data_IF_901508021647
#
_entry.id   IF_901508021647
#
_cell.length_a   1.000
_cell.length_b   1.000
_cell.length_c   1.000
_cell.angle_alpha   90.00
_cell.angle_beta   90.00
_cell.angle_gamma   90.00
#
_symmetry.space_group_name_H-M   'P 1'
#
loop_
_entity.id
_entity.type
_entity.pdbx_description
1 polymer ?
#
# COMPACT_ATOMS: atom_id res chain seq x y z
N UNK A 1 1.99 25.98 29.52
CA UNK A 1 2.71 25.41 30.51
C UNK A 1 3.06 24.21 30.37
N UNK A 2 4.11 23.79 30.23
CA UNK A 2 5.10 22.20 30.49
C UNK A 2 5.74 22.10 29.24
N UNK A 3 7.11 22.46 29.59
CA UNK A 3 8.14 21.79 28.22
C UNK A 3 8.24 20.57 27.91
N UNK A 4 8.74 20.21 27.18
CA UNK A 4 9.31 19.06 26.80
C UNK A 4 10.53 19.61 25.73
N UNK A 5 11.77 19.66 26.21
CA UNK A 5 13.21 19.67 25.61
C UNK A 5 13.39 18.42 24.65
N UNK A 6 12.96 18.49 23.54
CA UNK A 6 13.78 17.41 22.49
C UNK A 6 15.16 17.60 21.87
N UNK A 7 15.84 16.68 22.81
CA UNK A 7 17.39 16.70 22.64
C UNK A 7 17.90 16.73 21.07
N UNK A 8 18.15 17.38 20.32
CA UNK A 8 18.70 17.16 19.10
C UNK A 8 20.47 17.53 19.05
N UNK A 9 21.24 16.22 19.23
CA UNK A 9 22.82 16.28 19.56
C UNK A 9 23.08 16.83 17.72
N UNK A 10 22.84 17.93 17.28
CA UNK A 10 23.60 18.06 16.06
C UNK A 10 25.19 18.61 16.40
N UNK A 11 25.96 17.57 16.11
CA UNK A 11 27.55 17.71 15.95
C UNK A 11 27.79 18.36 14.30
N UNK A 12 28.25 19.74 14.79
CA UNK A 12 28.68 20.67 13.95
C UNK A 12 30.00 20.96 14.38
N UNK A 13 31.00 20.64 13.13
CA UNK A 13 32.42 20.69 13.44
C UNK A 13 33.13 21.96 12.60
N UNK A 14 33.79 23.00 13.56
CA UNK A 14 33.74 23.80 13.33
C UNK A 14 35.74 23.76 13.29
N UNK A 15 36.00 24.57 12.44
CA UNK A 15 37.45 24.58 11.80
C UNK A 15 38.01 25.89 12.55
N UNK A 16 39.04 25.78 13.27
CA UNK A 16 39.90 26.98 14.09
C UNK A 16 41.11 27.79 12.73
N UNK A 17 41.05 28.96 12.06
CA UNK A 17 41.80 29.76 11.29
C UNK A 17 42.26 30.24 12.43
N UNK A 18 43.49 29.77 12.63
CA UNK A 18 44.59 30.90 13.59
C UNK A 18 44.73 32.43 13.05
N UNK A 19 44.75 32.99 14.36
CA UNK A 19 44.91 34.98 13.98
C UNK A 19 46.08 35.54 15.25
N UNK A 20 47.27 35.37 14.64
CA UNK A 20 47.92 35.90 15.71
C UNK A 20 47.80 37.33 16.27
N UNK A 21 47.51 37.41 17.56
CA UNK A 21 47.79 38.88 18.58
C UNK A 21 48.58 38.88 19.62
N UNK A 22 49.35 39.35 19.94
CA UNK A 22 50.40 39.24 20.97
C UNK A 22 49.69 39.60 22.39
N UNK A 23 50.29 39.04 23.21
CA UNK A 23 50.21 39.46 24.91
C UNK A 23 49.29 40.19 25.52
N UNK A 24 48.90 39.21 26.86
CA UNK A 24 48.89 39.54 28.47
C UNK A 24 47.80 39.73 29.13
N UNK A 25 46.95 38.58 29.57
CA UNK A 25 47.02 38.29 30.85
C UNK A 25 46.66 37.41 31.47
N UNK A 26 46.97 36.67 32.49
CA UNK A 26 46.38 35.38 33.11
C UNK A 26 44.93 35.28 33.52
N UNK A 27 44.09 34.40 32.47
CA UNK A 27 43.08 33.75 33.36
C UNK A 27 43.24 32.08 32.94
N UNK A 28 43.52 30.75 33.57
CA UNK A 28 43.41 30.09 32.74
C UNK A 28 42.31 29.49 32.87
N UNK A 29 41.94 29.96 31.44
CA UNK A 29 40.26 28.90 31.08
C UNK A 29 40.77 27.80 30.25
N UNK A 30 40.03 26.51 31.26
CA UNK A 30 40.20 25.22 31.41
C UNK A 30 39.65 24.77 29.45
N UNK A 31 40.36 25.00 28.56
CA UNK A 31 40.37 24.72 27.44
C UNK A 31 39.53 23.51 27.10
N UNK A 32 38.94 23.13 27.31
CA UNK A 32 38.11 22.22 27.07
C UNK A 32 38.25 21.00 26.15
N UNK A 33 39.11 19.73 26.13
CA UNK A 33 40.64 19.24 25.49
C UNK A 33 39.52 18.72 24.38
N UNK A 34 39.20 19.25 23.04
CA UNK A 34 38.55 18.54 22.61
C UNK A 34 39.07 17.48 21.78
N UNK A 35 38.62 16.05 22.17
CA UNK A 35 38.68 14.81 22.52
C UNK A 35 38.91 14.45 21.07
N UNK A 36 40.86 14.48 20.52
CA UNK A 36 41.37 14.66 19.64
C UNK A 36 41.68 12.79 19.37
N UNK A 37 40.10 12.72 18.17
CA UNK A 37 40.39 11.33 18.34
C UNK A 37 41.43 10.28 17.23
N UNK A 38 42.18 9.44 18.27
CA UNK A 38 43.38 9.56 18.27
C UNK A 38 43.81 9.12 16.58
N UNK A 39 44.48 9.55 16.25
CA UNK A 39 45.28 8.94 14.64
C UNK A 39 45.88 8.00 14.75
N UNK A 40 45.38 6.80 14.09
CA UNK A 40 46.11 5.15 14.01
C UNK A 40 46.35 5.45 12.41
N UNK A 41 47.50 4.40 12.15
CA UNK A 41 48.00 4.04 10.88
C UNK A 41 47.46 2.70 10.46
N UNK A 42 46.37 2.77 9.24
CA UNK A 42 46.18 1.78 8.67
C UNK A 42 46.95 1.69 7.21
N UNK A 43 47.91 0.28 7.17
CA UNK A 43 48.60 0.16 5.48
C UNK A 43 49.45 1.53 5.87
N UNK A 44 49.82 2.46 4.89
CA UNK A 44 50.18 3.80 4.56
C UNK A 44 49.41 5.26 4.84
N UNK A 45 47.91 4.66 5.71
CA UNK A 45 47.52 5.98 5.42
C UNK A 45 46.87 6.00 7.07
N UNK A 46 46.86 7.78 7.43
CA UNK A 46 46.84 7.76 9.16
C UNK A 46 45.60 8.37 9.24
N UNK A 47 44.25 7.54 10.09
CA UNK A 47 42.86 8.07 9.64
C UNK A 47 42.54 8.30 11.54
N UNK A 48 41.61 8.36 11.63
CA UNK A 48 40.98 8.11 12.98
C UNK A 48 40.91 6.81 13.54
N UNK A 49 40.96 6.32 14.57
CA UNK A 49 41.28 5.43 15.28
C UNK A 49 39.23 4.72 15.31
N UNK A 50 38.25 6.07 15.61
CA UNK A 50 37.28 5.01 15.42
C UNK A 50 36.83 4.46 14.10
N UNK A 51 37.62 4.71 13.06
CA UNK A 51 37.31 4.38 11.42
C UNK A 51 38.24 2.78 11.59
N UNK A 52 39.32 3.10 12.08
CA UNK A 52 40.60 2.48 11.64
C UNK A 52 39.86 0.80 11.19
N UNK A 53 39.45 0.03 11.78
CA UNK A 53 38.76 -1.36 11.83
C UNK A 53 37.88 -1.58 10.60
N UNK A 54 37.01 -0.35 10.05
CA UNK A 54 35.96 -0.19 9.06
C UNK A 54 37.35 -0.33 7.96
N UNK A 55 38.55 0.39 8.33
CA UNK A 55 39.19 0.69 6.65
C UNK A 55 39.97 -0.59 6.81
N UNK A 56 40.50 -1.55 8.01
CA UNK A 56 41.11 -2.50 7.59
C UNK A 56 40.33 -3.39 7.04
N UNK A 57 38.99 -4.06 7.71
CA UNK A 57 38.50 -4.86 7.05
C UNK A 57 38.01 -4.77 4.96
N UNK A 58 38.02 -3.35 5.08
CA UNK A 58 38.04 -3.06 3.31
C UNK A 58 38.85 -3.23 2.55
N UNK A 59 40.20 -2.91 3.35
CA UNK A 59 41.63 -3.42 2.58
C UNK A 59 41.96 -5.06 2.63
N UNK A 60 41.29 -6.01 3.47
CA UNK A 60 41.74 -7.30 3.63
C UNK A 60 40.26 -7.82 2.74
N UNK A 61 39.65 -7.08 2.55
CA UNK A 61 38.47 -7.80 1.18
C UNK A 61 38.50 -7.31 -0.27
N UNK A 62 39.45 -5.95 -0.20
CA UNK A 62 39.44 -5.43 -1.91
C UNK A 62 40.54 -4.54 -2.08
N UNK A 63 41.65 -5.08 -0.76
CA UNK A 63 42.70 -4.37 -1.48
C UNK A 63 43.10 -2.66 -0.94
N UNK A 64 44.13 -2.37 -1.56
CA UNK A 64 44.59 -0.81 -1.50
C UNK A 64 43.59 0.01 -2.17
N UNK A 65 42.16 0.09 -2.03
CA UNK A 65 41.24 0.80 -2.21
C UNK A 65 41.24 2.01 -3.49
N UNK A 66 42.57 2.54 -2.65
CA UNK A 66 43.29 3.58 -2.90
C UNK A 66 44.64 3.87 -3.65
N UNK A 67 45.10 3.02 -3.63
CA UNK A 67 46.08 3.01 -4.54
C UNK A 67 46.29 3.52 -5.66
N UNK A 68 45.37 4.03 -6.55
CA UNK A 68 45.21 4.75 -7.76
C UNK A 68 44.55 6.39 -7.29
N UNK A 69 44.82 6.60 -6.44
CA UNK A 69 43.78 7.69 -6.17
C UNK A 69 45.10 9.41 -6.65
N UNK A 70 44.40 10.08 -7.14
CA UNK A 70 45.14 11.13 -8.07
C UNK A 70 45.32 12.32 -6.61
N UNK A 71 45.10 12.02 -5.51
CA UNK A 71 45.21 13.26 -4.45
C UNK A 71 46.91 12.87 -3.81
N UNK A 72 47.91 13.95 -4.28
CA UNK A 72 48.98 14.18 -3.81
C UNK A 72 49.16 14.44 -2.19
N UNK A 73 48.26 14.93 -1.66
CA UNK A 73 48.26 15.35 -0.39
C UNK A 73 47.36 13.79 0.20
N UNK A 74 48.67 13.71 1.67
CA UNK A 74 47.95 12.33 2.08
C UNK A 74 47.19 12.35 3.50
N UNK A 75 47.16 13.27 3.72
CA UNK A 75 46.07 13.84 4.47
C UNK A 75 44.12 14.06 4.12
N UNK A 76 44.52 14.45 3.21
CA UNK A 76 43.20 15.07 1.90
C UNK A 76 42.70 12.89 1.23
N UNK A 77 43.76 12.34 0.71
CA UNK A 77 43.54 10.56 1.05
C UNK A 77 42.90 10.26 2.10
N UNK A 78 43.02 10.40 3.24
CA UNK A 78 43.01 9.47 4.36
C UNK A 78 41.85 10.46 5.02
N UNK A 79 41.27 11.50 4.48
CA UNK A 79 40.37 12.28 4.64
C UNK A 79 39.00 11.67 3.95
N UNK A 80 39.52 11.48 2.86
CA UNK A 80 38.07 10.83 1.72
C UNK A 80 37.85 9.14 2.39
N UNK A 81 39.11 8.51 2.86
CA UNK A 81 38.90 7.26 3.39
C UNK A 81 38.12 7.09 4.14
N UNK A 82 38.38 8.22 5.54
CA UNK A 82 37.14 8.46 6.42
C UNK A 82 35.59 8.84 6.40
N UNK A 83 35.58 9.78 5.12
CA UNK A 83 34.37 9.62 4.93
C UNK A 83 33.68 8.31 4.18
N UNK A 84 34.58 7.74 3.49
CA UNK A 84 33.92 6.40 3.35
C UNK A 84 33.42 5.36 4.19
N UNK A 85 34.16 5.29 4.76
CA UNK A 85 34.02 4.55 6.15
C UNK A 85 33.24 5.03 7.07
N UNK A 86 32.37 6.79 7.44
CA UNK A 86 31.51 7.04 7.81
C UNK A 86 30.12 5.93 6.66
N UNK A 87 30.43 6.31 5.62
CA UNK A 87 28.96 6.07 4.88
C UNK A 87 28.90 4.24 4.96
N UNK A 88 30.01 3.81 5.09
CA UNK A 88 29.76 1.74 5.59
C UNK A 88 29.44 2.02 7.34
N UNK A 89 29.90 2.86 8.16
CA UNK A 89 29.44 2.51 9.40
C UNK A 89 27.93 3.06 9.83
N UNK A 90 27.33 4.20 8.71
CA UNK A 90 26.16 4.48 8.61
C UNK A 90 25.12 3.24 8.36
N UNK A 91 25.51 2.66 6.99
CA UNK A 91 24.90 1.68 6.64
C UNK A 91 24.64 0.34 7.82
N UNK A 92 25.66 0.67 8.73
CA UNK A 92 25.75 -0.82 9.96
C UNK A 92 24.90 0.10 10.69
N UNK A 93 24.68 1.18 11.07
CA UNK A 93 23.93 1.84 12.24
C UNK A 93 22.22 1.45 12.28
N UNK A 94 22.30 2.07 10.53
CA UNK A 94 20.29 2.50 10.36
C UNK A 94 19.77 0.92 10.10
N UNK A 95 18.77 0.40 10.64
CA UNK A 95 18.05 -1.00 10.09
C UNK A 95 17.63 -0.49 9.00
N UNK A 96 16.99 -1.19 8.28
CA UNK A 96 16.81 -1.42 6.60
C UNK A 96 15.75 -0.59 6.77
N UNK A 97 14.65 -0.60 7.36
CA UNK A 97 13.37 -0.07 7.90
C UNK A 97 13.18 1.23 7.90
N UNK A 98 14.32 1.83 8.94
CA UNK A 98 14.47 2.99 8.85
C UNK A 98 15.13 3.92 7.87
N UNK A 99 15.73 3.40 6.49
CA UNK A 99 16.62 3.80 5.57
C UNK A 99 15.80 4.46 4.73
N UNK A 100 15.61 5.77 4.46
CA UNK A 100 15.35 6.56 3.54
C UNK A 100 15.69 7.07 2.34
N UNK A 101 15.14 7.08 1.31
CA UNK A 101 15.38 7.79 -0.24
C UNK A 101 16.60 8.81 -0.53
N UNK A 102 16.20 9.43 0.73
CA UNK A 102 17.29 11.23 0.87
C UNK A 102 18.28 10.69 1.41
N UNK A 103 18.49 9.12 2.02
CA UNK A 103 19.68 9.07 3.16
C UNK A 103 20.77 8.14 1.85
N UNK A 104 20.09 7.31 1.71
CA UNK A 104 20.50 6.76 0.31
C UNK A 104 21.32 8.02 -0.69
N UNK A 105 20.92 8.80 -1.16
CA UNK A 105 21.39 9.95 -1.80
C UNK A 105 22.27 10.59 -1.75
N UNK A 106 22.38 10.76 -0.30
CA UNK A 106 23.22 11.90 0.09
C UNK A 106 24.44 10.52 1.11
N UNK A 107 24.82 9.01 0.98
CA UNK A 107 25.48 8.12 0.80
C UNK A 107 26.09 8.22 -0.59
N UNK A 108 25.37 8.33 -1.78
CA UNK A 108 25.30 8.05 -3.30
C UNK A 108 26.62 9.37 -3.89
N UNK A 109 26.07 10.77 -2.79
CA UNK A 109 26.95 12.12 -3.24
C UNK A 109 28.44 11.87 -2.72
N UNK A 110 28.50 11.57 -1.79
CA UNK A 110 30.23 10.74 -1.23
C UNK A 110 30.66 10.27 -2.04
N UNK A 111 29.87 8.82 -2.27
CA UNK A 111 30.69 7.42 -3.39
C UNK A 111 31.33 9.20 -4.67
N UNK A 112 30.29 9.66 -4.71
CA UNK A 112 30.45 10.24 -6.27
C UNK A 112 31.81 11.08 -5.92
N UNK A 113 31.35 11.95 -5.13
CA UNK A 113 33.16 13.09 -4.52
C UNK A 113 34.27 11.62 -4.19
N UNK A 114 34.40 10.46 -3.59
CA UNK A 114 35.35 9.55 -3.52
C UNK A 114 35.80 9.34 -5.03
N UNK A 115 35.13 8.74 -5.81
CA UNK A 115 34.99 8.44 -7.02
C UNK A 115 35.50 9.18 -7.75
N UNK A 116 35.11 10.35 -8.07
CA UNK A 116 36.49 11.38 -8.41
C UNK A 116 37.77 11.83 -8.37
N UNK A 117 38.02 11.51 -6.87
CA UNK A 117 39.46 11.09 -6.68
C UNK A 117 40.45 9.32 -6.95
N UNK A 118 39.77 8.97 -7.59
CA UNK A 118 39.92 7.94 -8.51
C UNK A 118 40.32 6.24 -7.12
N UNK A 119 39.55 6.73 -6.32
CA UNK A 119 39.77 5.67 -4.79
C UNK A 119 38.39 4.69 -5.73
N UNK A 120 38.64 3.63 -5.41
CA UNK A 120 37.54 2.46 -6.08
C UNK A 120 36.57 2.32 -4.95
N UNK A 121 35.36 2.52 -5.51
CA UNK A 121 34.51 2.45 -4.52
C UNK A 121 33.16 1.38 -5.30
N UNK A 122 33.36 1.05 -6.49
CA UNK A 122 32.58 0.02 -7.32
C UNK A 122 32.03 -0.96 -6.84
N UNK A 123 32.14 -1.24 -5.50
CA UNK A 123 31.52 -2.51 -4.95
C UNK A 123 30.77 -1.98 -3.43
N UNK A 124 31.11 -0.53 -3.10
CA UNK A 124 30.04 0.07 -2.56
C UNK A 124 28.80 0.53 -3.05
N UNK A 125 29.13 0.90 -4.46
CA UNK A 125 28.26 1.33 -5.26
C UNK A 125 27.20 0.36 -5.63
N UNK A 126 27.48 -0.47 -6.38
CA UNK A 126 26.91 -1.91 -6.42
C UNK A 126 25.80 -2.00 -5.38
N UNK A 127 26.25 -2.33 -4.24
CA UNK A 127 25.88 -2.39 -2.77
C UNK A 127 24.59 -1.34 -2.49
N UNK A 128 24.82 -0.23 -2.85
CA UNK A 128 24.30 1.20 -2.43
C UNK A 128 23.07 0.91 -3.46
N UNK A 129 22.98 0.82 -5.22
CA UNK A 129 22.08 0.02 -5.80
C UNK A 129 21.27 -0.60 -5.26
N UNK A 130 21.35 -2.11 -5.31
CA UNK A 130 20.81 -2.70 -4.50
C UNK A 130 19.60 -2.43 -3.38
N UNK A 131 20.26 -1.58 -2.33
CA UNK A 131 19.82 -1.30 -1.30
C UNK A 131 18.49 -0.13 -1.44
N UNK A 132 18.47 0.43 -2.77
CA UNK A 132 18.01 1.45 -3.63
C UNK A 132 16.60 0.66 -4.13
N UNK A 133 17.07 -0.29 -4.76
CA UNK A 133 16.18 -0.83 -5.79
C UNK A 133 14.87 -1.91 -4.32
N UNK A 134 15.73 -2.02 -3.36
CA UNK A 134 14.70 -2.75 -2.62
C UNK A 134 13.86 -2.09 -1.77
N UNK A 135 14.18 -0.51 -1.65
CA UNK A 135 13.53 0.35 -0.99
C UNK A 135 12.53 0.37 -2.16
N UNK A 136 12.63 0.55 -3.60
CA UNK A 136 11.57 0.93 -4.19
C UNK A 136 10.66 -0.26 -4.04
N UNK A 137 10.96 -1.56 -4.24
CA UNK A 137 10.36 -3.05 -4.50
C UNK A 137 9.32 -2.72 -2.42
N UNK A 138 10.19 -2.49 -2.17
CA UNK A 138 9.27 -2.40 -0.86
C UNK A 138 8.26 -1.55 -0.62
N UNK A 139 8.19 -0.38 -1.15
CA UNK A 139 7.22 0.70 -1.95
C UNK A 139 5.64 0.04 -2.47
N UNK A 140 6.48 -0.41 -3.63
CA UNK A 140 5.46 -1.18 -4.77
C UNK A 140 4.41 -1.91 -4.13
N UNK A 141 5.29 -2.84 -3.21
CA UNK A 141 4.30 -4.22 -2.26
C UNK A 141 3.65 -3.41 -1.53
N UNK A 142 3.77 -2.61 -0.70
CA UNK A 142 2.64 -1.73 0.50
C UNK A 142 1.42 -1.02 -0.49
N UNK A 143 1.89 -0.37 -1.67
CA UNK A 143 0.60 0.04 -2.57
C UNK A 143 -0.17 -1.44 -3.08
N UNK A 144 0.52 -2.33 -3.30
CA UNK A 144 -0.74 -3.11 -4.39
C UNK A 144 -1.17 -4.19 -3.14
N UNK A 145 -0.41 -4.58 -1.77
CA UNK A 145 -1.33 -4.93 -0.67
C UNK A 145 -2.74 -3.95 -0.48
N UNK A 146 -2.31 -2.90 -0.24
CA UNK A 146 -3.59 -1.49 -0.36
C UNK A 146 -4.20 -1.74 -0.97
N UNK A 147 -4.22 -1.56 -2.46
CA UNK A 147 -5.00 -2.08 -3.37
C UNK A 147 -6.07 -3.32 -3.24
N UNK A 148 -4.97 -4.63 -3.33
CA UNK A 148 -5.11 -5.95 -2.92
C UNK A 148 -6.47 -5.99 -2.35
N UNK A 149 -6.54 -4.96 -0.89
CA UNK A 149 -7.44 -5.05 0.28
C UNK A 149 -8.80 -4.81 -0.27
N UNK A 150 -8.11 -3.29 -0.80
CA UNK A 150 -9.73 -2.72 -1.58
C UNK A 150 -10.31 -3.57 -1.83
N UNK A 151 -10.29 -4.25 -3.11
CA UNK A 151 -10.27 -5.30 -4.16
C UNK A 151 -10.90 -6.33 -3.43
N UNK A 152 -10.52 -6.95 -2.05
CA UNK A 152 -11.20 -8.18 -1.38
C UNK A 152 -12.41 -7.30 -0.98
N UNK A 153 -12.19 -6.62 -0.20
CA UNK A 153 -13.76 -5.59 0.41
C UNK A 153 -14.56 -5.57 -0.95
N UNK A 154 -14.26 -5.06 -1.67
CA UNK A 154 -15.73 -4.57 -2.91
C UNK A 154 -15.79 -5.96 -3.16
N UNK A 155 -15.11 -6.88 -3.16
CA UNK A 155 -15.78 -8.82 -3.82
C UNK A 155 -16.45 -8.98 -3.09
N UNK A 156 -16.07 -8.94 -1.41
CA UNK A 156 -17.16 -9.42 -0.39
C UNK A 156 -18.44 -8.63 -0.40
N UNK A 157 -18.50 -7.59 -0.55
CA UNK A 157 -19.49 -6.74 -0.58
C UNK A 157 -20.44 -7.44 -2.05
N UNK A 158 -19.99 -7.30 -3.01
CA UNK A 158 -20.75 -7.58 -4.07
C UNK A 158 -21.25 -8.85 -4.20
N UNK A 159 -20.49 -9.64 -3.15
CA UNK A 159 -21.05 -11.35 -3.08
C UNK A 159 -21.93 -11.38 -2.10
N UNK A 160 -21.90 -10.55 -1.25
CA UNK A 160 -22.99 -10.35 -0.21
C UNK A 160 -24.29 -9.56 -0.55
N UNK A 161 -24.27 -8.82 -1.91
CA UNK A 161 -25.97 -8.38 -2.40
C UNK A 161 -26.13 -8.87 -3.57
N UNK A 162 -24.92 -10.16 -4.27
CA UNK A 162 -25.57 -11.08 -5.37
C UNK A 162 -26.58 -12.05 -4.35
N UNK A 163 -25.85 -12.78 -3.54
CA UNK A 163 -26.57 -13.86 -2.09
C UNK A 163 -27.87 -13.15 -1.92
N UNK A 164 -28.12 -11.62 -1.34
CA UNK A 164 -29.61 -11.24 -1.07
C UNK A 164 -30.00 -11.19 -2.51
N UNK A 165 -29.87 -11.06 -3.27
CA UNK A 165 -30.82 -11.13 -4.53
C UNK A 165 -31.22 -12.21 -4.92
N UNK A 166 -30.20 -12.90 -4.85
CA UNK A 166 -30.95 -14.64 -5.35
C UNK A 166 -31.71 -15.00 -4.54
N UNK A 167 -31.75 -14.66 -3.14
CA UNK A 167 -32.83 -15.03 -2.27
C UNK A 167 -33.99 -14.32 -2.21
N UNK A 168 -34.00 -12.83 -2.80
CA UNK A 168 -35.46 -12.00 -3.52
C UNK A 168 -35.92 -13.01 -4.50
N UNK A 169 -34.93 -13.14 -5.09
CA UNK A 169 -35.41 -13.44 -6.46
C UNK A 169 -36.30 -15.42 -6.28
N UNK A 170 -35.85 -15.87 -5.58
CA UNK A 170 -36.38 -17.46 -5.22
C UNK A 170 -37.24 -17.13 -4.26
N UNK A 171 -37.79 -16.23 -3.59
CA UNK A 171 -38.87 -15.79 -2.57
C UNK A 171 -40.14 -15.58 -4.00
N UNK A 172 -39.44 -14.43 -4.82
CA UNK A 172 -40.53 -13.66 -5.58
C UNK A 172 -40.98 -14.96 -6.91
N UNK A 173 -39.97 -16.03 -7.30
CA UNK A 173 -40.17 -17.29 -8.00
C UNK A 173 -41.51 -17.91 -7.54
N UNK A 174 -41.41 -18.10 -6.03
CA UNK A 174 -41.96 -19.22 -5.23
C UNK A 174 -43.72 -18.16 -5.23
N UNK A 175 -43.83 -17.03 -4.81
CA UNK A 175 -44.63 -15.77 -5.23
C UNK A 175 -45.79 -16.20 -6.13
N UNK A 176 -45.08 -16.20 -7.75
CA UNK A 176 -45.71 -16.40 -8.25
C UNK A 176 -46.05 -17.26 -9.35
N UNK A 177 -45.27 -18.57 -8.76
CA UNK A 177 -46.03 -20.00 -8.73
C UNK A 177 -47.01 -19.93 -8.07
N UNK A 178 -47.58 -19.37 -6.90
CA UNK A 178 -48.69 -19.09 -5.79
C UNK A 178 -49.42 -19.01 -6.96
N UNK A 179 -49.56 -17.39 -7.08
CA UNK A 179 -50.61 -16.62 -8.13
C UNK A 179 -50.45 -17.31 -9.12
N UNK A 180 -50.01 -17.88 -10.15
CA UNK A 180 -50.26 -18.76 -11.02
C UNK A 180 -50.99 -20.40 -10.90
N UNK A 181 -51.43 -20.49 -9.81
CA UNK A 181 -51.90 -21.34 -9.58
C UNK A 181 -53.76 -20.98 -9.14
N UNK A 182 -53.44 -19.80 -8.35
CA UNK A 182 -54.80 -19.23 -8.35
C UNK A 182 -55.73 -18.56 -9.36
N UNK A 183 -54.82 -18.36 -10.24
CA UNK A 183 -55.18 -17.99 -11.34
C UNK A 183 -56.02 -19.22 -12.32
N UNK A 184 -55.74 -19.94 -12.31
CA UNK A 184 -55.96 -21.33 -12.97
C UNK A 184 -56.54 -21.84 -12.28
N UNK A 185 -57.00 -22.15 -10.71
CA UNK A 185 -58.42 -22.46 -10.02
C UNK A 185 -59.60 -21.66 -10.57
N UNK A 186 -59.38 -20.10 -10.68
CA UNK A 186 -60.35 -19.13 -10.96
C UNK A 186 -60.99 -19.13 -12.28
N UNK A 187 -60.01 -19.39 -13.02
CA UNK A 187 -60.03 -19.96 -14.73
C UNK A 187 -61.22 -20.71 -14.61
N UNK A 188 -60.56 -21.87 -14.18
CA UNK A 188 -61.92 -23.30 -14.12
C UNK A 188 -63.11 -23.03 -13.62
N UNK A 189 -62.92 -22.30 -12.65
CA UNK A 189 -64.34 -21.84 -11.98
C UNK A 189 -65.40 -21.15 -12.31
N UNK A 190 -64.48 -20.21 -13.47
CA UNK A 190 -65.24 -19.26 -14.52
C UNK A 190 -65.93 -20.02 -14.90
N UNK A 191 -64.85 -20.93 -15.95
CA UNK A 191 -65.45 -21.64 -17.16
C UNK A 191 -66.51 -22.71 -16.67
N UNK A 192 -66.70 -23.16 -15.27
CA UNK A 192 -67.56 -23.85 -15.10
C UNK A 192 -69.12 -23.15 -14.50
N UNK A 193 -68.76 -22.16 -14.15
CA UNK A 193 -70.41 -21.15 -14.26
C UNK A 193 -70.81 -20.67 -15.25
N UNK A 194 -69.81 -20.35 -16.68
CA UNK A 194 -70.16 -20.14 -17.34
C UNK A 194 -71.02 -21.10 -18.36
N UNK A 195 -70.72 -22.39 -18.07
CA UNK A 195 -71.06 -23.63 -18.72
C UNK A 195 -73.06 -23.64 -18.12
N UNK A 196 -73.08 -23.54 -16.68
CA UNK A 196 -73.83 -23.31 -15.72
C UNK A 196 -75.05 -22.34 -16.75
N UNK A 197 -74.42 -21.23 -16.45
CA UNK A 197 -75.27 -20.03 -17.48
C UNK A 197 -75.93 -20.45 -18.17
N UNK A 198 -74.86 -20.83 -19.55
CA UNK A 198 -75.72 -21.50 -20.64
C UNK A 198 -76.65 -22.41 -21.29
N UNK A 199 -76.44 -23.43 -19.90
CA UNK A 199 -77.66 -24.48 -19.84
C UNK A 199 -78.80 -23.85 -19.18
N UNK A 200 -78.75 -23.15 -18.56
CA UNK A 200 -79.65 -22.12 -17.26
C UNK A 200 -80.49 -21.72 -18.53
N UNK A 201 -79.93 -20.62 -19.66
CA UNK A 201 -80.35 -20.02 -20.41
C UNK A 201 -81.13 -20.84 -21.70
N UNK A 202 -80.52 -22.17 -22.19
CA UNK A 202 -81.20 -22.97 -22.75
C UNK A 202 -82.65 -23.22 -22.18
N UNK A 203 -82.60 -23.41 -20.42
CA UNK A 203 -83.96 -24.05 -20.25
C UNK A 203 -84.90 -23.05 -19.98
N UNK A 204 -84.50 -21.92 -19.97
CA UNK A 204 -85.38 -20.91 -19.44
C UNK A 204 -85.73 -20.46 -21.60
N UNK A 205 -85.05 -20.73 -22.65
CA UNK A 205 -85.84 -20.58 -23.52
C UNK A 205 -86.80 -21.58 -24.22
N UNK A 206 -86.42 -22.99 -23.34
CA UNK A 206 -87.24 -23.76 -23.79
C UNK A 206 -88.79 -24.05 -22.90
N UNK A 207 -88.73 -22.87 -21.66
CA UNK A 207 -90.02 -22.90 -20.95
C UNK A 207 -90.67 -21.81 -21.76
N UNK A 208 -90.12 -20.68 -22.16
CA UNK A 208 -90.42 -19.44 -22.75
C UNK A 208 -91.54 -20.29 -23.95
N UNK A 209 -90.84 -20.94 -25.20
CA UNK A 209 -91.51 -21.49 -25.91
C UNK A 209 -92.40 -22.16 -25.85
N UNK A 210 -92.59 -23.34 -24.58
CA UNK A 210 -93.56 -23.90 -24.05
C UNK A 210 -94.68 -22.76 -23.90
N UNK A 211 -94.51 -21.80 -23.14
CA UNK A 211 -95.16 -20.71 -22.55
C UNK A 211 -96.10 -19.87 -23.26
N UNK A 212 -95.68 -19.98 -24.43
CA UNK A 212 -95.34 -19.01 -25.67
C UNK A 212 -96.92 -19.87 -26.27
N UNK A 213 -96.76 -21.26 -26.60
CA UNK A 213 -97.66 -21.91 -27.07
C UNK A 213 -99.35 -21.50 -26.65
N UNK A 214 -99.46 -21.59 -25.34
CA UNK A 214 -100.47 -21.34 -24.46
C UNK A 214 -100.73 -19.71 -24.61
N UNK A 215 -100.25 -19.05 -24.91
CA UNK A 215 -100.40 -17.66 -24.88
C UNK A 215 -101.58 -17.04 -25.97
N UNK A 216 -102.62 -16.98 -25.32
CA UNK A 216 -103.81 -16.17 -26.37
C UNK A 216 -104.24 -17.44 -27.02
N UNK A 217 -104.22 -18.86 -26.85
CA UNK A 217 -105.60 -19.57 -27.38
C UNK A 217 -106.11 -19.76 -26.04
N UNK A 218 -107.63 -19.96 -26.11
CA UNK A 218 -108.59 -20.50 -25.22
C UNK A 218 -108.51 -22.03 -24.99
N UNK A 219 -108.05 -22.65 -23.60
CA UNK A 219 -107.67 -23.63 -23.62
C UNK A 219 -108.95 -24.97 -23.62
N UNK A 220 -110.10 -23.91 -24.05
CA UNK A 220 -111.23 -25.09 -24.23
C UNK A 220 -111.06 -25.64 -25.88
N UNK A 221 -110.55 -24.96 -26.58
CA UNK A 221 -110.32 -25.34 -28.36
C UNK A 221 -109.12 -26.36 -28.68
N UNK A 222 -108.16 -26.57 -27.88
CA UNK A 222 -107.24 -27.85 -27.94
C UNK A 222 -108.10 -29.08 -27.41
N UNK A 223 -109.26 -29.26 -26.70
CA UNK A 223 -109.56 -30.29 -25.81
C UNK A 223 -110.82 -30.97 -26.80
N UNK A 224 -111.49 -29.95 -27.93
CA UNK A 224 -112.87 -30.16 -28.21
C UNK A 224 -112.40 -30.96 -29.92
#
# INVERSE_FOLDING_TARGET
>A
MNDEKVNAISSAFSFLIGQDHEESDDEAEEVESVISDSCVSVGKYHVKASISTILQSIFEKYGDIAANCQLESASMRAYYLECLCAVIQELHSIPFKQLTKAKIKEMFAVLKDVESAHIDVDWLRALLNEISEALELVNQRQTFEAKKTKYNQSLESVRKELESKMDELAQKEKEAADAREQVAETKARLDEIEHQCSELDKTISTIASITDKFQGKSLADEIL
#
